data_IF_069823379906
#
_entry.id   IF_069823379906
#
_cell.length_a   1.000
_cell.length_b   1.000
_cell.length_c   1.000
_cell.angle_alpha   90.00
_cell.angle_beta   90.00
_cell.angle_gamma   90.00
#
_symmetry.space_group_name_H-M   'P 1'
#
loop_
_entity.id
_entity.type
_entity.pdbx_description
1 polymer ?
#
# COMPACT_ATOMS: atom_id res chain seq x y z
N UNK A 1 -13.92 -8.06 -1.09
CA UNK A 1 -13.15 -7.33 -2.08
C UNK A 1 -13.88 -6.40 -2.89
N UNK A 2 -13.33 -4.93 -2.68
CA UNK A 2 -13.69 -3.97 -3.70
C UNK A 2 -13.77 -4.95 -4.71
N UNK A 3 -14.89 -4.31 -6.23
CA UNK A 3 -15.07 -5.01 -7.01
C UNK A 3 -13.96 -4.97 -7.98
N UNK A 4 -12.67 -4.86 -7.99
CA UNK A 4 -11.66 -4.94 -8.52
C UNK A 4 -11.62 -3.44 -9.94
N UNK A 5 -11.86 -2.13 -9.83
CA UNK A 5 -12.28 -1.56 -11.23
C UNK A 5 -11.42 -0.79 -10.47
N UNK A 6 -10.69 -0.16 -11.76
CA UNK A 6 -9.76 1.13 -11.23
C UNK A 6 -10.55 1.92 -10.38
N UNK A 7 -9.93 2.48 -9.35
CA UNK A 7 -10.52 3.65 -8.32
C UNK A 7 -10.66 3.19 -7.24
N UNK A 8 -11.37 1.78 -7.08
CA UNK A 8 -12.37 1.33 -6.11
C UNK A 8 -11.30 1.41 -4.68
N UNK A 9 -9.66 0.71 -4.82
CA UNK A 9 -8.82 0.31 -4.00
C UNK A 9 -7.31 0.57 -4.66
N UNK A 10 -6.45 1.42 -3.42
CA UNK A 10 -5.23 1.64 -3.44
C UNK A 10 -4.63 0.47 -4.46
N UNK A 11 -4.70 -0.56 -3.27
CA UNK A 11 -4.22 -2.11 -3.49
C UNK A 11 -4.31 -2.77 -4.86
N UNK A 12 -5.46 -2.26 -5.36
CA UNK A 12 -5.97 -2.92 -6.86
C UNK A 12 -5.06 -2.09 -7.60
N UNK A 13 -5.20 -0.77 -7.56
CA UNK A 13 -4.74 0.29 -8.50
C UNK A 13 -3.13 0.19 -8.63
N UNK A 14 -2.61 -0.28 -7.42
CA UNK A 14 -0.78 -0.12 -7.64
C UNK A 14 -0.86 -1.34 -8.60
N UNK A 15 -1.45 -2.62 -7.75
CA UNK A 15 -1.07 -4.36 -8.39
C UNK A 15 -1.45 -4.58 -9.27
N UNK A 16 -3.29 -4.27 -9.67
CA UNK A 16 -3.33 -4.77 -10.83
C UNK A 16 -3.52 -4.07 -11.96
N UNK A 17 -3.95 -2.93 -11.75
CA UNK A 17 -4.38 -1.92 -12.58
C UNK A 17 -3.06 -0.86 -12.91
N UNK A 18 -1.36 -0.69 -12.13
CA UNK A 18 -0.26 -0.26 -12.23
C UNK A 18 -0.45 0.78 -12.04
N UNK A 19 -1.29 1.84 -11.33
CA UNK A 19 -1.56 2.96 -11.21
C UNK A 19 -0.09 3.54 -9.96
N UNK A 20 0.20 4.80 -10.41
CA UNK A 20 1.26 5.71 -8.93
C UNK A 20 -0.19 5.85 -8.21
N UNK A 21 -0.38 5.57 -6.76
CA UNK A 21 -1.18 6.27 -6.30
C UNK A 21 -0.36 6.99 -5.06
N UNK A 22 0.20 6.53 -4.64
CA UNK A 22 1.09 7.27 -3.35
C UNK A 22 2.45 8.08 -3.55
N UNK A 23 2.75 7.45 -4.97
CA UNK A 23 4.12 7.87 -5.77
C UNK A 23 5.38 6.53 -5.79
N UNK A 24 5.82 6.96 -6.33
CA UNK A 24 6.68 5.61 -6.46
C UNK A 24 7.76 5.16 -5.73
N UNK A 25 8.00 5.46 -4.53
CA UNK A 25 8.72 5.31 -3.45
C UNK A 25 7.33 3.90 -2.76
N UNK A 26 6.56 4.93 -1.86
CA UNK A 26 5.60 4.47 -1.40
C UNK A 26 4.93 2.78 -2.38
N UNK A 27 4.57 3.35 -3.51
CA UNK A 27 3.78 2.19 -4.33
C UNK A 27 4.97 0.99 -4.74
N UNK A 28 6.44 1.35 -4.60
CA UNK A 28 7.54 0.70 -4.81
C UNK A 28 7.54 -0.36 -3.24
N UNK A 29 7.46 0.10 -2.30
CA UNK A 29 7.61 -0.48 -1.08
C UNK A 29 6.03 -1.68 -0.98
N UNK A 30 4.97 -1.19 -1.99
CA UNK A 30 3.66 -2.12 -1.65
C UNK A 30 4.17 -3.34 -2.33
N UNK A 31 4.31 -3.09 -3.63
CA UNK A 31 4.92 -4.14 -4.51
C UNK A 31 5.77 -5.06 -4.19
N UNK A 32 6.74 -4.54 -3.56
CA UNK A 32 7.96 -5.26 -2.83
C UNK A 32 7.49 -6.09 -1.65
N UNK A 33 6.22 -5.91 -1.21
CA UNK A 33 5.48 -6.21 -0.05
C UNK A 33 4.62 -7.99 -0.77
N UNK A 34 3.65 -7.22 -1.96
CA UNK A 34 3.12 -8.51 -2.57
C UNK A 34 4.42 -9.12 -3.24
N UNK A 35 5.55 -8.84 -3.75
CA UNK A 35 6.43 -9.82 -4.06
C UNK A 35 7.22 -11.15 -3.10
N UNK A 36 6.32 -10.35 -1.59
CA UNK A 36 7.49 -11.43 -0.14
C UNK A 36 6.19 -12.33 -0.06
N UNK A 37 4.85 -12.26 -0.94
CA UNK A 37 3.52 -12.87 -0.44
C UNK A 37 2.85 -12.35 0.96
N UNK A 38 3.36 -10.97 1.11
CA UNK A 38 2.61 -10.62 2.38
C UNK A 38 1.16 -9.61 2.00
N UNK A 39 0.51 -9.48 1.29
CA UNK A 39 -0.68 -9.05 0.71
C UNK A 39 -1.67 -8.87 1.67
N UNK A 40 -2.04 -10.26 1.78
CA UNK A 40 -2.95 -10.43 3.43
C UNK A 40 -2.42 -9.60 4.58
N UNK A 41 -1.22 -9.98 4.75
CA UNK A 41 -0.89 -9.05 6.05
C UNK A 41 -0.89 -7.44 5.88
N UNK A 42 -0.53 -7.03 4.72
CA UNK A 42 -0.90 -5.22 4.21
C UNK A 42 -2.29 -5.12 4.44
N UNK A 43 -3.23 -5.68 3.85
CA UNK A 43 -4.63 -5.54 4.48
C UNK A 43 -5.25 -5.50 5.38
N UNK A 44 -4.75 -6.64 6.22
CA UNK A 44 -5.16 -6.76 7.68
C UNK A 44 -4.54 -5.48 8.51
N UNK A 45 -2.90 -5.26 8.34
CA UNK A 45 -2.28 -4.04 9.52
C UNK A 45 -2.03 -3.14 8.63
N UNK A 46 -2.28 -2.28 7.47
CA UNK A 46 -2.03 -1.22 6.46
C UNK A 46 -3.24 -1.08 6.23
N UNK A 47 -4.51 -0.30 6.50
CA UNK A 47 -5.53 0.17 5.58
C UNK A 47 -4.79 1.07 4.61
N UNK A 48 -4.57 1.19 3.71
CA UNK A 48 -4.26 1.91 2.60
C UNK A 48 -5.68 3.06 1.88
N UNK A 49 -6.48 2.70 2.61
CA UNK A 49 -7.81 3.50 1.86
C UNK A 49 -7.80 4.61 3.01
N UNK A 50 -7.22 4.65 4.73
CA UNK A 50 -7.19 5.53 5.35
C UNK A 50 -5.82 6.58 4.82
N UNK A 51 -4.82 6.33 4.21
CA UNK A 51 -3.69 7.04 3.25
C UNK A 51 -4.33 7.40 2.21
N UNK A 52 -5.04 7.04 1.24
CA UNK A 52 -5.26 7.86 -0.05
C UNK A 52 -5.55 9.32 -0.09
N UNK A 53 -4.91 9.56 -0.93
CA UNK A 53 -4.56 11.25 -1.55
C UNK A 53 -5.78 11.85 -2.06
N UNK A 54 -6.56 10.75 -2.93
CA UNK A 54 -7.46 10.92 -3.41
C UNK A 54 -8.61 11.73 -2.54
N UNK A 55 -8.38 11.35 -1.01
CA UNK A 55 -9.83 11.78 -0.43
C UNK A 55 -8.83 12.84 0.94
N UNK A 56 -8.06 13.20 0.88
CA UNK A 56 -7.32 13.94 1.37
C UNK A 56 -6.27 13.97 2.56
N UNK A 57 -5.59 12.80 2.27
CA UNK A 57 -4.47 12.33 3.05
C UNK A 57 -3.75 13.56 3.03
N UNK A 58 -2.43 13.57 3.85
CA UNK A 58 -1.52 14.38 3.66
C UNK A 58 -0.32 14.42 4.10
N UNK A 59 0.94 15.34 4.35
CA UNK A 59 2.26 14.85 4.78
C UNK A 59 3.34 14.25 5.70
N UNK A 60 1.51 14.25 7.16
CA UNK A 60 1.86 13.64 8.13
C UNK A 60 1.56 11.96 7.54
N UNK A 61 0.53 11.80 7.04
CA UNK A 61 -0.68 10.34 6.37
C UNK A 61 0.80 9.44 5.69
N UNK A 62 1.18 10.47 5.43
CA UNK A 62 2.19 9.68 3.90
C UNK A 62 3.50 9.17 5.02
N UNK A 63 4.15 9.93 5.83
CA UNK A 63 5.26 9.74 7.02
C UNK A 63 4.29 8.39 7.39
N UNK A 64 3.93 8.40 8.39
CA UNK A 64 2.80 7.18 9.06
C UNK A 64 3.43 5.98 8.11
N UNK A 65 2.64 6.04 6.53
CA UNK A 65 2.17 5.09 6.00
C UNK A 65 3.80 4.31 5.70
N UNK A 66 4.63 5.18 5.18
CA UNK A 66 5.74 4.82 4.77
C UNK A 66 6.32 3.86 5.86
N UNK A 67 6.39 4.43 7.67
CA UNK A 67 7.22 3.68 8.63
C UNK A 67 6.26 2.68 8.59
N UNK A 68 4.86 2.51 8.48
CA UNK A 68 4.40 1.08 8.58
C UNK A 68 4.45 -0.18 7.35
N UNK A 69 4.90 0.41 6.45
CA UNK A 69 5.13 -0.43 5.14
C UNK A 69 6.44 -0.71 5.52
N UNK A 70 7.75 0.41 5.72
CA UNK A 70 8.69 -0.49 5.61
C UNK A 70 8.98 -1.39 6.80
N UNK A 71 8.25 -1.25 7.95
CA UNK A 71 8.28 -2.52 9.54
C UNK A 71 7.52 -3.76 8.47
N UNK A 72 6.52 -3.46 8.20
CA UNK A 72 5.88 -5.03 7.49
C UNK A 72 6.78 -5.45 6.74
N UNK A 73 7.69 -5.09 5.49
CA UNK A 73 8.56 -5.45 4.74
C UNK A 73 9.54 -6.19 5.11
N UNK A 74 10.10 -5.38 6.09
CA UNK A 74 11.04 -5.54 7.29
C UNK A 74 10.53 -7.29 7.74
N UNK A 75 9.97 -7.08 8.21
CA UNK A 75 9.65 -8.50 9.30
C UNK A 75 9.17 -9.07 8.08
N UNK A 76 8.36 -9.14 6.80
CA UNK A 76 8.50 -10.14 5.73
C UNK A 76 9.84 -10.71 5.28
N UNK A 77 10.48 -10.02 5.30
CA UNK A 77 12.01 -10.16 4.77
C UNK A 77 13.09 -11.25 5.85
N UNK A 78 12.37 -10.82 7.04
CA UNK A 78 13.53 -11.66 8.19
C UNK A 78 12.34 -12.99 8.41
N UNK A 79 11.05 -13.52 8.41
CA UNK A 79 10.82 -15.10 8.11
C UNK A 79 10.62 -15.45 7.16
#
# INVERSE_FOLDING_TARGET
>A
MPNGKPGDHPLTDILVHGFTVFGSELDGLIREIDDLGGTEELAREVNLMDFDPRFGADVADRAELRDRLITLRNRLRAG
#
